data_IF_551106613610
#
_entry.id   IF_551106613610
#
_cell.length_a   1.000
_cell.length_b   1.000
_cell.length_c   1.000
_cell.angle_alpha   90.00
_cell.angle_beta   90.00
_cell.angle_gamma   90.00
#
_symmetry.space_group_name_H-M   'P 1'
#
loop_
_entity.id
_entity.type
_entity.pdbx_description
1 polymer ?
#
# COMPACT_ATOMS: atom_id res chain seq x y z
N UNK A 1 4.14 -5.49 -9.95
CA UNK A 1 2.92 -4.76 -10.71
C UNK A 1 3.49 -3.26 -11.45
N UNK A 2 2.98 -3.38 -12.79
CA UNK A 2 3.20 -2.65 -13.66
C UNK A 2 4.21 -2.75 -14.91
N UNK A 3 5.88 -2.51 -13.88
CA UNK A 3 6.94 -2.90 -14.89
C UNK A 3 7.48 -4.57 -14.58
N UNK A 4 6.47 -5.06 -13.65
CA UNK A 4 6.51 -6.69 -13.40
C UNK A 4 8.24 -6.65 -12.24
N UNK A 5 8.91 -5.57 -11.79
CA UNK A 5 10.51 -4.99 -11.61
C UNK A 5 9.82 -5.80 -9.55
N UNK A 6 9.28 -6.31 -9.40
CA UNK A 6 8.56 -6.90 -7.78
C UNK A 6 7.58 -7.00 -7.58
N UNK A 7 7.48 -8.25 -6.76
CA UNK A 7 6.33 -8.29 -6.21
C UNK A 7 5.41 -7.70 -4.83
N UNK A 8 4.47 -6.99 -4.34
CA UNK A 8 3.67 -6.03 -3.65
C UNK A 8 2.88 -7.29 -2.61
N UNK A 9 3.30 -7.20 -1.37
CA UNK A 9 2.41 -7.86 -0.28
C UNK A 9 1.67 -7.12 0.18
N UNK A 10 0.96 -7.83 0.74
CA UNK A 10 0.19 -7.36 1.72
C UNK A 10 -1.16 -6.98 1.76
N UNK A 11 -2.30 -5.84 2.25
CA UNK A 11 -3.63 -5.47 1.55
C UNK A 11 -3.38 -4.56 0.61
N UNK A 12 -4.70 -4.01 0.04
CA UNK A 12 -5.05 -2.54 -0.52
C UNK A 12 -4.54 -1.26 -0.16
N UNK A 13 -3.77 -1.06 -0.61
CA UNK A 13 -3.53 0.64 -0.08
C UNK A 13 -4.85 1.69 -0.14
N UNK A 14 -4.88 2.37 0.66
CA UNK A 14 -5.69 3.38 0.81
C UNK A 14 -6.38 3.93 -0.24
N UNK A 15 -5.22 4.52 -1.61
CA UNK A 15 -5.96 5.01 -2.48
C UNK A 15 -6.17 6.61 -2.31
N UNK A 16 -5.51 7.68 -1.38
CA UNK A 16 -5.40 9.13 -1.90
C UNK A 16 -3.86 8.90 -2.79
N UNK A 17 -4.79 9.18 -4.19
CA UNK A 17 -3.80 9.36 -5.41
C UNK A 17 -3.88 10.89 -5.88
N UNK A 18 -3.12 12.03 -4.99
CA UNK A 18 -3.69 13.51 -5.86
C UNK A 18 -2.48 13.93 -4.57
N UNK A 19 -2.25 15.23 -5.97
CA UNK A 19 -1.59 16.39 -5.41
C UNK A 19 -2.21 17.38 -4.49
N UNK A 20 -1.70 18.02 -3.84
CA UNK A 20 -2.36 18.80 -3.08
C UNK A 20 -1.60 20.09 -3.18
N UNK A 21 -2.55 21.60 -3.07
CA UNK A 21 -1.72 22.56 -2.98
C UNK A 21 -2.55 24.09 -2.08
N UNK A 22 -1.75 24.61 -0.96
CA UNK A 22 -2.39 25.76 -0.21
C UNK A 22 -2.37 26.74 -1.17
N UNK A 23 -3.42 27.46 -1.14
CA UNK A 23 -3.73 28.73 -1.98
C UNK A 23 -4.46 29.62 -0.91
N UNK A 24 -3.46 30.66 -0.70
CA UNK A 24 -3.63 31.52 0.24
C UNK A 24 -4.71 32.65 -0.40
N UNK A 25 -5.65 32.61 0.77
CA UNK A 25 -6.92 33.88 0.39
C UNK A 25 -6.76 35.62 0.81
N UNK A 26 -5.36 35.94 1.31
CA UNK A 26 -5.43 36.74 1.77
C UNK A 26 -5.60 37.67 2.92
N UNK A 27 -6.47 36.84 3.75
CA UNK A 27 -6.92 36.70 5.50
C UNK A 27 -5.93 36.35 6.26
N UNK A 28 -4.50 35.76 5.72
CA UNK A 28 -3.85 34.71 6.80
C UNK A 28 -4.12 33.15 6.37
N UNK A 29 -5.90 33.00 6.02
CA UNK A 29 -5.83 31.14 5.61
C UNK A 29 -5.83 30.76 4.31
N UNK A 30 -6.05 29.60 4.05
CA UNK A 30 -5.62 29.31 2.96
C UNK A 30 -6.78 27.81 2.39
N UNK A 31 -6.68 27.92 1.09
CA UNK A 31 -8.02 27.03 0.59
C UNK A 31 -6.83 25.59 0.31
N UNK A 32 -6.78 24.47 0.58
CA UNK A 32 -6.25 23.19 0.07
C UNK A 32 -7.16 22.46 -1.28
N UNK A 33 -6.26 22.74 -2.04
CA UNK A 33 -6.61 22.30 -3.41
C UNK A 33 -6.29 21.07 -3.95
N UNK A 34 -6.90 19.70 -4.26
CA UNK A 34 -6.20 19.13 -5.05
C UNK A 34 -6.24 19.69 -6.66
N UNK A 35 -4.52 19.40 -7.01
CA UNK A 35 -4.35 20.00 -8.11
C UNK A 35 -4.20 18.76 -9.55
N UNK A 36 -3.48 17.66 -9.05
CA UNK A 36 -3.25 16.81 -9.70
C UNK A 36 -3.97 15.10 -9.29
N UNK A 37 -3.64 14.82 -10.14
CA UNK A 37 -4.06 13.12 -10.09
C UNK A 37 -3.03 12.14 -10.33
N UNK A 38 -2.56 11.13 -9.69
CA UNK A 38 -1.81 10.39 -9.81
C UNK A 38 -2.40 9.08 -10.66
N UNK A 39 -1.61 8.41 -12.19
CA UNK A 39 -2.31 7.29 -12.36
C UNK A 39 -1.59 6.13 -12.64
N UNK A 40 -1.29 5.10 -12.66
CA UNK A 40 -1.04 3.71 -13.07
C UNK A 40 -0.35 4.05 -14.13
N UNK A 41 0.39 3.34 -14.60
CA UNK A 41 0.52 2.57 -15.85
C UNK A 41 0.00 1.69 -16.93
N UNK A 42 -1.16 1.51 -16.52
CA UNK A 42 -2.29 0.83 -17.40
C UNK A 42 -3.33 2.20 -17.30
N UNK A 43 -3.38 3.63 -16.76
CA UNK A 43 -3.93 4.26 -16.97
C UNK A 43 -5.05 5.11 -16.15
N UNK A 44 -5.15 3.62 -15.09
CA UNK A 44 -6.12 4.32 -14.22
C UNK A 44 -5.46 5.31 -12.62
N UNK A 45 -7.08 5.61 -12.57
CA UNK A 45 -6.60 6.80 -11.22
C UNK A 45 -5.95 5.62 -9.49
N UNK A 46 -5.27 6.27 -9.29
CA UNK A 46 -4.91 5.83 -8.27
C UNK A 46 -5.82 6.25 -6.99
N UNK A 47 -6.25 7.50 -6.87
CA UNK A 47 -7.55 8.12 -5.74
C UNK A 47 -8.68 7.38 -6.12
N UNK A 48 -9.15 6.75 -5.15
CA UNK A 48 -10.69 5.70 -4.39
C UNK A 48 -9.90 4.61 -4.81
N UNK A 49 -9.04 4.27 -5.80
CA UNK A 49 -9.24 2.74 -6.40
C UNK A 49 -8.10 2.10 -5.71
N UNK A 50 -7.02 3.20 -4.70
CA UNK A 50 -5.40 2.40 -4.44
C UNK A 50 -5.04 1.07 -5.23
N UNK A 51 -3.32 0.85 -5.10
CA UNK A 51 -2.42 0.06 -5.33
C UNK A 51 -3.34 -1.59 -4.98
N UNK A 52 -3.61 -2.52 -5.74
CA UNK A 52 -3.71 -3.70 -5.09
C UNK A 52 -2.75 -4.19 -4.75
N UNK A 53 -2.09 -5.65 -3.71
CA UNK A 53 -1.21 -6.14 -4.00
C UNK A 53 -1.20 -7.64 -4.91
N UNK A 54 0.36 -7.86 -5.27
CA UNK A 54 -0.16 -9.73 -6.25
C UNK A 54 -0.23 -10.24 -4.98
N UNK A 55 0.65 -10.34 -3.83
CA UNK A 55 0.20 -11.03 -3.42
C UNK A 55 -0.34 -10.52 -1.78
N UNK A 56 -1.54 -11.13 -1.87
CA UNK A 56 -2.47 -10.32 -0.76
C UNK A 56 -2.39 -11.44 0.55
N UNK A 57 -1.77 -10.25 2.18
CA UNK A 57 -1.27 -10.78 3.56
C UNK A 57 -1.82 -9.67 4.12
N UNK A 58 -3.25 -10.43 4.99
CA UNK A 58 -3.38 -9.26 6.45
C UNK A 58 -1.98 -9.31 7.20
N UNK A 59 -2.53 -7.79 7.76
CA UNK A 59 -1.58 -8.01 9.15
C UNK A 59 -2.19 -9.11 10.08
N UNK A 60 -1.01 -9.20 11.34
CA UNK A 60 -1.23 -10.55 12.05
C UNK A 60 -2.89 -9.94 12.76
N UNK A 61 -2.84 -8.99 13.13
CA UNK A 61 -3.85 -8.13 13.51
C UNK A 61 -5.94 -7.86 13.07
N UNK A 62 -5.67 -8.51 12.15
CA UNK A 62 -6.37 -8.06 10.84
C UNK A 62 -6.80 -7.45 10.43
N UNK A 63 -7.15 -6.78 9.17
CA UNK A 63 -8.04 -5.78 8.90
C UNK A 63 -8.96 -4.93 9.41
N UNK A 64 -9.40 -4.17 10.36
CA UNK A 64 -10.51 -3.83 10.98
C UNK A 64 -11.65 -3.38 9.92
N UNK A 65 -12.51 -3.81 9.92
CA UNK A 65 -13.53 -3.43 8.73
C UNK A 65 -14.05 -1.82 9.63
N UNK A 66 -14.42 -1.08 8.42
CA UNK A 66 -14.40 0.74 8.92
C UNK A 66 -15.96 0.72 9.75
N UNK A 67 -16.10 -0.07 10.28
CA UNK A 67 -17.17 -0.37 11.18
C UNK A 67 -16.54 -0.37 13.10
N UNK A 68 -15.26 -0.90 12.96
CA UNK A 68 -14.17 -1.20 14.47
C UNK A 68 -13.69 -0.07 14.49
N UNK A 69 -14.01 0.89 15.49
CA UNK A 69 -13.61 1.74 16.51
C UNK A 69 -12.82 1.86 17.16
N UNK A 70 -11.90 0.73 17.43
CA UNK A 70 -11.17 -0.22 17.82
C UNK A 70 -9.70 0.18 17.10
N UNK A 71 -8.93 0.84 17.75
CA UNK A 71 -7.26 1.36 16.98
C UNK A 71 -6.72 -0.56 16.76
N UNK A 72 -7.01 -0.79 15.61
CA UNK A 72 -5.73 -1.62 15.21
C UNK A 72 -4.81 -1.32 15.08
N UNK A 73 -4.05 -1.31 16.63
CA UNK A 73 -2.75 -1.36 16.35
C UNK A 73 -1.90 -2.34 15.80
N UNK A 74 -0.80 -1.64 14.96
CA UNK A 74 -0.33 -2.53 13.38
C UNK A 74 0.70 -3.44 14.37
N UNK A 75 1.30 -4.68 13.52
CA UNK A 75 2.17 -4.83 14.17
C UNK A 75 2.61 -4.08 15.63
N UNK A 76 3.04 -4.03 17.21
CA UNK A 76 3.80 -3.98 18.13
C UNK A 76 5.36 -3.51 17.50
N UNK A 77 5.86 -4.61 16.98
CA UNK A 77 6.95 -4.28 16.43
C UNK A 77 7.06 -4.59 14.75
N UNK A 78 7.45 -3.29 14.12
CA UNK A 78 7.53 -4.11 12.43
C UNK A 78 8.80 -4.13 12.44
N UNK A 79 9.19 -5.26 11.47
CA UNK A 79 10.03 -5.99 11.33
C UNK A 79 10.65 -7.09 12.06
N UNK A 80 10.04 -7.59 12.92
CA UNK A 80 10.01 -8.89 13.45
C UNK A 80 9.50 -9.87 13.13
N UNK A 81 9.86 -11.10 14.07
CA UNK A 81 9.50 -12.51 13.61
C UNK A 81 7.94 -12.97 13.83
N UNK A 82 7.04 -11.95 14.19
CA UNK A 82 5.79 -11.06 14.49
C UNK A 82 5.33 -10.56 13.36
N UNK A 83 5.90 -10.20 12.37
CA UNK A 83 4.92 -9.98 11.33
C UNK A 83 4.87 -10.50 9.89
N UNK A 84 3.60 -11.13 10.13
CA UNK A 84 3.58 -11.98 8.84
C UNK A 84 3.63 -11.51 7.26
N UNK A 85 3.46 -9.85 7.37
CA UNK A 85 3.62 -9.53 5.64
C UNK A 85 4.78 -9.79 5.08
N UNK A 86 6.42 -9.55 6.24
CA UNK A 86 7.42 -9.28 6.02
C UNK A 86 7.85 -11.04 5.63
N UNK A 87 7.23 -12.08 6.99
CA UNK A 87 7.69 -13.39 6.32
C UNK A 87 7.02 -13.93 4.61
N UNK A 88 6.24 -13.67 4.75
CA UNK A 88 5.26 -13.42 3.38
C UNK A 88 6.39 -12.94 2.44
N UNK A 89 6.73 -11.78 2.60
CA UNK A 89 7.74 -11.47 1.42
C UNK A 89 8.96 -11.96 1.25
N UNK A 90 9.63 -12.56 2.61
CA UNK A 90 10.91 -12.75 2.29
C UNK A 90 10.52 -14.43 1.88
N UNK A 91 9.35 -15.30 1.88
CA UNK A 91 8.93 -16.78 1.63
C UNK A 91 8.64 -16.45 -0.15
N UNK A 92 7.90 -15.06 -0.72
CA UNK A 92 8.06 -15.02 -1.50
C UNK A 92 9.38 -15.01 -2.44
N UNK A 93 10.14 -13.94 -1.88
CA UNK A 93 11.36 -13.57 -2.26
C UNK A 93 12.11 -14.81 -2.74
N UNK A 94 12.43 -16.18 -1.80
CA UNK A 94 13.09 -16.85 -1.64
C UNK A 94 12.48 -18.32 -2.79
N UNK A 95 11.09 -18.19 -3.04
CA UNK A 95 10.74 -19.01 -3.82
C UNK A 95 10.98 -18.94 -4.91
N UNK A 96 11.72 -17.34 -5.57
CA UNK A 96 11.94 -17.09 -6.97
C UNK A 96 13.23 -16.72 -7.12
N UNK A 97 13.98 -16.86 -6.03
CA UNK A 97 15.77 -17.00 -5.97
C UNK A 97 16.17 -18.45 -5.78
N UNK A 98 15.14 -19.79 -5.93
CA UNK A 98 15.27 -20.48 -6.22
C UNK A 98 15.66 -21.13 -7.62
N UNK A 99 16.77 -21.23 -7.96
CA UNK A 99 17.20 -21.87 -9.72
C UNK A 99 15.83 -23.33 -9.63
N UNK A 100 15.81 -22.28 -11.01
CA UNK A 100 15.02 -23.84 -12.19
C UNK A 100 15.60 -24.71 -11.95
N UNK A 101 15.12 -25.72 -11.67
CA UNK A 101 15.73 -27.32 -11.09
C UNK A 101 15.72 -27.55 -12.79
N UNK A 102 16.83 -27.36 -12.91
CA UNK A 102 17.21 -27.79 -14.60
C UNK A 102 16.74 -29.14 -14.84
N UNK A 103 15.70 -29.35 -16.18
CA UNK A 103 15.79 -30.48 -16.34
C UNK A 103 16.51 -31.14 -17.74
#
# INVERSE_FOLDING_TARGET
LGNKRGDVVGVRSFGIGVVQKAIPIGDGSAVLLSVAKYYGPDGKTLQDNGVTPNVVQLPGGGIASLEDESESEGPEHFGEKDDQQLRKAIEVLKQKSAPAKAA
#
